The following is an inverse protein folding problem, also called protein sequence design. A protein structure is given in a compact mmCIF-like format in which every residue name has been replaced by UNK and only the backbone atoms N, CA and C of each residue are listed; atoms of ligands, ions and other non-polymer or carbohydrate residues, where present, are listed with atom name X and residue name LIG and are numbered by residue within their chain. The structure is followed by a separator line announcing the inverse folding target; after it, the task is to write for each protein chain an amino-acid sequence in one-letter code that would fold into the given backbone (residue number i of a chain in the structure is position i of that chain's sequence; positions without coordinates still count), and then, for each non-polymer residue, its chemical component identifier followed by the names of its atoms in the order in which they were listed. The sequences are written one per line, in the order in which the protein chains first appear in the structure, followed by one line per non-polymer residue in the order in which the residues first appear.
data_IF_661334996008
#
_entry.id   IF_661334996008
#
_cell.length_a   1.000
_cell.length_b   1.000
_cell.length_c   1.000
_cell.angle_alpha   90.00
_cell.angle_beta   90.00
_cell.angle_gamma   90.00
#
_symmetry.space_group_name_H-M   'P 1'
#
loop_
_entity.id
_entity.type
_entity.pdbx_description
1 polymer ?
#
# COMPACT_ATOMS: atom_id res chain seq x y z
N UNK A 1 6.36 43.81 8.25
CA UNK A 1 4.85 44.01 7.72
C UNK A 1 4.40 42.30 7.06
N UNK A 2 3.90 42.04 7.86
CA UNK A 2 3.32 40.38 7.55
C UNK A 2 2.37 40.47 6.55
N UNK A 3 2.45 39.88 5.44
CA UNK A 3 1.17 40.07 4.35
C UNK A 3 1.37 38.73 3.52
N UNK A 4 2.51 37.98 3.94
CA UNK A 4 2.83 36.56 3.08
C UNK A 4 2.54 35.81 3.25
N UNK A 5 1.66 35.51 4.40
CA UNK A 5 1.15 34.37 5.21
C UNK A 5 -0.29 33.99 5.51
N UNK A 6 -1.04 35.07 4.44
CA UNK A 6 -2.50 34.63 4.97
C UNK A 6 -3.55 34.55 3.33
N UNK A 7 -2.76 34.19 1.91
CA UNK A 7 -3.29 34.05 0.71
C UNK A 7 -3.24 32.46 0.47
N UNK A 8 -3.33 31.48 1.56
CA UNK A 8 -3.60 30.22 1.38
C UNK A 8 -5.14 29.74 1.35
N UNK A 9 -5.81 30.30 0.25
CA UNK A 9 -7.43 29.99 0.52
C UNK A 9 -7.82 30.49 -1.16
N UNK A 10 -7.00 30.08 -1.92
CA UNK A 10 -7.65 29.24 -3.20
C UNK A 10 -7.20 28.26 -3.59
N UNK A 11 -7.94 27.19 -3.44
CA UNK A 11 -8.22 25.92 -4.19
C UNK A 11 -7.70 25.98 -5.83
N UNK A 12 -6.44 26.38 -5.78
CA UNK A 12 -5.33 25.71 -7.16
C UNK A 12 -5.32 24.47 -7.42
N UNK A 13 -6.58 23.95 -8.41
CA UNK A 13 -6.36 22.63 -9.06
C UNK A 13 -5.35 22.65 -9.60
N UNK A 14 -4.30 21.32 -9.77
CA UNK A 14 -3.43 21.16 -10.39
C UNK A 14 -3.79 20.52 -11.77
N UNK A 15 -3.52 20.77 -13.16
CA UNK A 15 -3.90 20.10 -14.23
C UNK A 15 -2.13 19.22 -14.01
N UNK A 16 -2.45 17.80 -14.24
CA UNK A 16 -1.13 16.69 -14.46
C UNK A 16 -1.70 15.93 -16.17
N UNK A 17 -1.56 16.31 -17.17
CA UNK A 17 -1.17 16.10 -18.21
C UNK A 17 -0.25 15.05 -18.37
N UNK A 18 -0.71 13.37 -19.34
CA UNK A 18 0.36 12.40 -19.37
C UNK A 18 -0.12 12.81 -20.94
N UNK A 19 1.33 12.67 -21.56
CA UNK A 19 1.50 11.81 -23.07
C UNK A 19 2.81 10.89 -22.74
N UNK A 20 2.09 9.46 -22.63
CA UNK A 20 2.90 8.74 -22.22
C UNK A 20 3.27 7.43 -23.49
N UNK A 21 4.46 7.60 -23.53
CA UNK A 21 5.26 6.76 -24.62
C UNK A 21 5.06 5.26 -24.03
N UNK A 22 4.98 4.63 -25.45
CA UNK A 22 4.42 3.10 -25.74
C UNK A 22 4.57 2.23 -24.68
N UNK A 23 6.01 2.18 -23.94
CA UNK A 23 6.82 1.63 -22.39
C UNK A 23 6.08 2.04 -21.62
N UNK A 24 5.97 3.37 -21.54
CA UNK A 24 5.44 3.73 -20.28
C UNK A 24 4.03 3.75 -19.75
N UNK A 25 3.15 3.55 -21.01
CA UNK A 25 1.96 3.25 -20.77
C UNK A 25 1.51 1.53 -20.73
N UNK A 26 2.35 1.10 -21.73
CA UNK A 26 2.49 -0.62 -21.21
C UNK A 26 2.97 -0.74 -19.71
N UNK A 27 3.68 0.11 -18.78
CA UNK A 27 4.35 -0.16 -17.91
C UNK A 27 3.33 0.28 -16.56
N UNK A 28 3.01 1.24 -16.85
CA UNK A 28 1.30 1.64 -15.89
C UNK A 28 0.17 0.90 -15.93
N UNK A 29 -0.10 0.52 -17.53
CA UNK A 29 -1.26 -0.35 -17.60
C UNK A 29 -0.99 -1.71 -17.06
N UNK A 30 0.10 -1.92 -16.79
CA UNK A 30 0.85 -3.76 -15.76
C UNK A 30 0.29 -3.22 -14.30
N UNK A 31 0.95 -2.08 -14.30
CA UNK A 31 0.49 -1.99 -12.82
C UNK A 31 -0.60 -1.90 -12.11
N UNK A 32 -1.86 -0.67 -13.22
CA UNK A 32 -3.21 -0.97 -13.12
C UNK A 32 -3.62 -2.32 -13.44
N UNK A 33 -3.51 -3.51 -13.54
CA UNK A 33 -4.09 -4.73 -13.97
C UNK A 33 -3.40 -5.65 -12.69
N UNK A 34 -2.15 -5.26 -11.89
CA UNK A 34 -2.41 -6.18 -10.85
C UNK A 34 -2.55 -5.15 -10.02
N UNK A 35 -3.10 -4.12 -10.23
CA UNK A 35 -4.19 -3.43 -8.54
C UNK A 35 -5.46 -4.10 -8.53
N UNK A 36 -5.92 -4.39 -9.94
CA UNK A 36 -7.17 -5.01 -9.78
C UNK A 36 -7.21 -6.16 -8.93
N UNK A 37 -6.04 -7.23 -9.20
CA UNK A 37 -6.22 -8.27 -8.41
C UNK A 37 -5.42 -8.18 -7.40
N UNK A 38 -5.12 -6.75 -6.45
CA UNK A 38 -5.71 -6.70 -5.21
C UNK A 38 -7.10 -5.91 -4.71
N UNK A 39 -7.45 -5.06 -5.71
CA UNK A 39 -8.96 -4.92 -5.63
C UNK A 39 -9.81 -5.89 -5.47
N UNK A 40 -9.80 -7.25 -6.38
CA UNK A 40 -10.44 -8.24 -6.33
C UNK A 40 -10.32 -9.04 -4.73
N UNK A 41 -9.77 -8.76 -3.78
CA UNK A 41 -9.68 -9.52 -2.34
C UNK A 41 -10.70 -9.08 -1.90
N UNK A 42 -11.39 -10.31 -0.91
CA UNK A 42 -12.61 -9.90 -0.54
C UNK A 42 -12.09 -9.03 0.41
N UNK A 43 -11.12 -9.21 1.36
CA UNK A 43 -10.36 -8.89 2.43
C UNK A 43 -9.59 -7.80 2.02
N UNK A 44 -9.65 -6.34 2.49
CA UNK A 44 -8.72 -5.67 2.31
C UNK A 44 -8.35 -5.04 3.80
N UNK A 45 -7.34 -4.79 4.20
CA UNK A 45 -7.50 -3.88 5.04
C UNK A 45 -6.06 -3.02 5.51
N UNK A 46 -5.86 -2.12 6.14
CA UNK A 46 -4.73 -0.97 6.57
C UNK A 46 -4.60 -1.59 8.25
N UNK A 47 -3.41 -2.02 8.41
CA UNK A 47 -3.03 -2.16 9.61
C UNK A 47 -2.36 -1.03 10.33
N UNK A 48 -3.11 -0.20 11.12
CA UNK A 48 -2.23 0.63 11.77
C UNK A 48 -1.52 -0.22 13.05
N UNK A 49 -0.11 0.47 12.53
CA UNK A 49 1.04 0.05 13.36
C UNK A 49 1.12 1.09 14.63
N UNK A 50 1.09 0.49 15.86
CA UNK A 50 1.76 1.53 17.07
C UNK A 50 3.15 1.15 17.23
N UNK A 51 3.68 1.53 15.95
CA UNK A 51 5.12 2.29 16.04
C UNK A 51 5.43 2.08 14.39
N UNK A 52 7.15 2.80 14.39
CA UNK A 52 7.62 2.62 12.87
C UNK A 52 7.81 0.84 12.50
N UNK A 53 7.30 0.49 11.87
CA UNK A 53 7.27 -0.46 10.93
C UNK A 53 8.95 -0.62 10.51
N UNK A 54 10.03 -1.57 10.97
CA UNK A 54 11.14 -1.16 10.50
C UNK A 54 10.87 -2.60 8.99
N UNK A 55 10.76 -3.77 9.32
CA UNK A 55 10.37 -4.66 8.50
C UNK A 55 9.30 -5.65 8.84
N UNK A 56 8.89 -6.26 7.61
CA UNK A 56 8.02 -7.49 7.66
C UNK A 56 7.85 -8.64 9.16
N UNK A 57 9.27 -8.82 9.32
CA UNK A 57 9.58 -9.97 9.90
C UNK A 57 9.50 -9.75 11.11
N UNK A 58 10.18 -8.23 12.61
CA UNK A 58 9.94 -7.54 13.16
C UNK A 58 8.15 -7.47 13.67
N UNK A 59 7.61 -7.13 12.30
CA UNK A 59 6.16 -7.01 12.54
C UNK A 59 5.57 -8.30 12.42
N UNK A 60 5.82 -9.47 11.94
CA UNK A 60 5.61 -10.94 12.00
C UNK A 60 5.81 -11.04 13.59
N UNK A 61 6.67 -11.04 13.91
CA UNK A 61 7.21 -11.68 15.51
C UNK A 61 6.45 -10.78 16.64
N UNK A 62 5.73 -9.72 16.15
CA UNK A 62 5.52 -8.26 17.40
C UNK A 62 3.86 -8.63 17.01
N UNK A 63 3.48 -8.85 16.14
CA UNK A 63 2.06 -8.58 15.91
C UNK A 63 1.25 -9.14 15.16
N UNK A 64 1.64 -9.93 14.14
CA UNK A 64 1.55 -10.13 12.74
C UNK A 64 0.29 -11.77 12.96
N UNK A 65 0.40 -12.27 14.44
CA UNK A 65 -0.59 -13.47 14.61
C UNK A 65 -1.58 -13.33 15.75
N UNK A 66 -1.75 -11.70 16.12
CA UNK A 66 -2.43 -11.67 17.52
C UNK A 66 -3.32 -11.53 17.26
N UNK A 67 -4.61 -11.53 18.14
CA UNK A 67 -5.92 -10.41 17.81
C UNK A 67 -6.20 -9.26 18.11
N UNK A 68 -4.81 -8.67 18.23
CA UNK A 68 -4.63 -7.08 18.73
C UNK A 68 -3.87 -6.40 17.62
N UNK A 69 -4.20 -6.98 16.23
CA UNK A 69 -3.80 -5.97 15.17
C UNK A 69 -4.86 -5.52 15.31
N UNK A 70 -4.61 -3.58 14.93
CA UNK A 70 -5.96 -2.72 14.62
C UNK A 70 -6.04 -2.58 13.08
N UNK A 71 -6.67 -3.89 12.72
CA UNK A 71 -6.66 -3.62 10.71
C UNK A 71 -8.20 -3.06 10.81
N UNK A 72 -8.34 -2.13 9.47
CA UNK A 72 -9.42 -1.52 9.38
C UNK A 72 -9.51 -1.84 8.35
N UNK A 73 -10.69 -2.08 7.67
CA UNK A 73 -11.06 -2.31 6.27
C UNK A 73 -10.67 -1.15 5.32
N UNK A 74 -9.76 -1.28 4.05
CA UNK A 74 -9.84 0.16 3.50
C UNK A 74 -10.37 -0.17 1.81
N UNK A 75 -10.17 1.23 1.56
CA UNK A 75 -10.31 0.55 -0.15
C UNK A 75 -9.39 1.07 -0.69
N UNK A 76 -9.40 0.58 -1.86
CA UNK A 76 -8.42 0.44 -3.09
C UNK A 76 -9.74 0.63 -4.03
N UNK A 77 -9.40 1.65 -5.09
CA UNK A 77 -10.26 2.29 -6.03
C UNK A 77 -9.28 2.73 -7.22
N UNK A 78 -10.10 3.01 -8.12
CA UNK A 78 -9.22 4.26 -9.23
C UNK A 78 -9.61 5.94 -9.00
N UNK A 79 -8.75 6.26 -8.58
CA UNK A 79 -8.98 7.96 -8.16
C UNK A 79 -7.94 9.00 -8.25
N UNK A 80 -8.51 10.52 -8.44
CA UNK A 80 -7.98 11.74 -7.97
C UNK A 80 -8.62 11.85 -6.87
N UNK A 81 -6.96 12.73 -6.33
CA UNK A 81 -7.33 13.84 -5.03
C UNK A 81 -7.96 15.06 -6.17
N UNK A 82 -8.97 16.01 -4.73
CA UNK A 82 -10.03 16.56 -5.39
C UNK A 82 -9.24 18.01 -5.96
N UNK A 83 -8.06 18.29 -5.53
CA UNK A 83 -7.16 19.55 -5.97
C UNK A 83 -6.44 18.79 -7.71
N UNK A 84 -6.39 17.73 -8.06
CA UNK A 84 -5.85 17.60 -9.29
C UNK A 84 -6.58 17.13 -10.18
N UNK A 85 -6.59 17.62 -11.41
CA UNK A 85 -7.18 17.09 -12.34
C UNK A 85 -6.34 16.38 -13.61
N UNK A 86 -6.26 15.27 -13.99
CA UNK A 86 -5.68 14.19 -15.10
C UNK A 86 -6.38 13.65 -15.86
N UNK A 87 -5.30 13.42 -17.20
CA UNK A 87 -6.16 12.61 -18.18
C UNK A 87 -6.61 11.17 -17.93
N UNK A 88 -5.32 10.82 -17.06
CA UNK A 88 -5.53 9.88 -16.42
C UNK A 88 -5.74 9.38 -15.35
N UNK A 89 -6.81 8.32 -14.76
CA UNK A 89 -7.29 8.44 -13.41
C UNK A 89 -6.26 6.92 -12.78
N UNK A 90 -5.41 7.07 -11.36
CA UNK A 90 -4.64 6.07 -11.06
C UNK A 90 -5.29 5.08 -10.64
N UNK A 91 -4.56 4.31 -10.05
CA UNK A 91 -5.21 3.31 -8.69
C UNK A 91 -4.77 3.67 -7.57
N UNK A 92 -5.35 4.25 -6.80
CA UNK A 92 -5.69 4.84 -5.03
C UNK A 92 -5.73 3.43 -3.92
N UNK A 93 -4.98 3.39 -3.15
CA UNK A 93 -4.94 3.19 -1.53
C UNK A 93 -5.41 4.21 -0.66
N UNK A 94 -6.47 3.63 0.31
CA UNK A 94 -6.57 4.33 1.46
C UNK A 94 -5.41 3.72 2.30
N UNK A 95 -5.17 4.47 3.46
CA UNK A 95 -4.12 4.25 4.41
C UNK A 95 -4.07 5.02 5.90
N UNK A 96 -5.13 4.47 6.43
CA UNK A 96 -5.67 5.48 7.48
C UNK A 96 -6.04 7.43 7.05
N UNK A 97 -5.04 7.87 7.62
CA UNK A 97 -4.84 9.35 6.90
C UNK A 97 -4.52 9.59 6.02
N UNK A 98 -3.64 8.92 5.03
CA UNK A 98 -3.33 8.82 4.13
C UNK A 98 -3.72 8.32 2.69
N UNK A 99 -3.85 8.21 1.34
CA UNK A 99 -3.86 8.43 0.06
C UNK A 99 -2.50 8.17 -0.49
N UNK A 100 -2.70 7.05 -1.27
CA UNK A 100 -1.69 6.71 -2.31
C UNK A 100 -2.15 6.68 -3.14
N UNK A 101 -2.07 7.41 -4.64
CA UNK A 101 -2.03 7.50 -5.99
C UNK A 101 -1.14 6.82 -6.48
N UNK A 102 -1.15 6.42 -7.39
CA UNK A 102 -0.41 5.38 -8.24
C UNK A 102 0.19 5.93 -9.92
N UNK A 103 0.35 7.18 -9.85
CA UNK A 103 0.49 8.05 -11.07
C UNK A 103 1.43 7.39 -12.20
N UNK A 104 1.97 7.34 -13.03
CA UNK A 104 2.34 6.94 -14.24
C UNK A 104 4.01 7.21 -13.99
N UNK A 105 4.46 8.53 -13.47
CA UNK A 105 5.26 8.55 -12.76
C UNK A 105 6.31 8.70 -11.17
N UNK A 106 5.17 8.60 -10.80
CA UNK A 106 5.15 8.79 -9.35
C UNK A 106 4.28 8.24 -8.30
N UNK A 107 4.30 8.07 -6.94
CA UNK A 107 3.19 8.06 -6.13
C UNK A 107 3.00 9.15 -5.50
N UNK A 108 1.67 9.99 -5.44
CA UNK A 108 1.02 10.89 -4.88
C UNK A 108 0.57 11.11 -3.61
N UNK A 109 1.13 10.88 -2.70
CA UNK A 109 0.62 10.91 -1.03
C UNK A 109 0.05 11.95 -0.79
N UNK A 110 -1.21 11.90 -0.46
CA UNK A 110 -2.24 12.69 0.33
C UNK A 110 -2.53 12.34 1.85
N UNK A 111 -1.59 13.00 2.80
CA UNK A 111 -1.79 13.65 3.91
C UNK A 111 -2.67 13.95 4.41
N UNK A 112 -4.02 14.10 5.16
CA UNK A 112 -5.33 15.09 5.06
C UNK A 112 -5.04 16.39 4.59
N UNK A 113 -4.52 17.27 4.37
CA UNK A 113 -4.87 18.34 3.71
C UNK A 113 -3.81 18.45 2.73
N UNK A 114 -2.01 18.27 3.26
CA UNK A 114 -0.95 18.57 2.77
C UNK A 114 -0.63 17.06 1.34
N UNK A 115 0.06 17.55 0.45
CA UNK A 115 0.05 16.33 -0.61
C UNK A 115 1.99 16.10 -0.50
N UNK A 116 2.35 15.25 -0.56
CA UNK A 116 3.83 15.22 -0.79
C UNK A 116 4.20 13.96 -2.63
N UNK A 117 4.87 13.81 -2.63
CA UNK A 117 4.97 12.43 -3.58
C UNK A 117 6.55 12.23 -3.59
N UNK A 118 6.03 10.38 -4.04
CA UNK A 118 7.83 9.66 -3.43
C UNK A 118 7.39 9.27 -5.26
N UNK A 119 9.06 9.37 -5.82
CA UNK A 119 9.64 8.62 -6.85
C UNK A 119 9.16 7.32 -7.28
N UNK A 120 9.10 6.30 -7.95
CA UNK A 120 9.37 4.71 -7.88
C UNK A 120 10.64 4.42 -7.47
N UNK A 121 11.59 4.83 -7.91
CA UNK A 121 13.23 4.87 -7.18
C UNK A 121 13.23 4.85 -5.74
N UNK A 122 12.32 5.60 -5.04
CA UNK A 122 13.16 5.93 -3.46
C UNK A 122 11.10 4.89 -3.01
N UNK A 123 10.68 4.35 -3.45
CA UNK A 123 9.12 3.42 -3.04
C UNK A 123 9.81 1.89 -2.65
N UNK A 124 9.98 2.01 -1.45
CA UNK A 124 10.27 0.48 -1.46
C UNK A 124 8.88 -0.57 -0.89
N UNK A 125 8.94 -1.35 -1.75
CA UNK A 125 7.89 -2.56 -1.03
C UNK A 125 8.43 -3.82 -0.75
N UNK A 126 7.53 -4.17 0.45
CA UNK A 126 8.03 -5.85 1.17
C UNK A 126 6.68 -6.61 0.88
N UNK A 127 6.64 -8.15 0.42
CA UNK A 127 5.31 -8.76 0.99
C UNK A 127 5.46 -10.00 1.40
N UNK A 128 4.78 -10.84 2.55
CA UNK A 128 4.73 -11.52 2.76
C UNK A 128 3.56 -12.06 3.45
N UNK A 129 3.32 -13.49 3.31
CA UNK A 129 2.31 -14.00 3.83
C UNK A 129 2.62 -14.10 5.46
N UNK A 130 1.24 -13.86 5.84
CA UNK A 130 1.14 -13.16 7.70
C UNK A 130 -0.11 -14.24 7.92
N UNK A 131 -0.37 -14.77 9.30
CA UNK A 131 -1.46 -15.85 9.31
C UNK A 131 -2.15 -14.62 10.65
N UNK A 132 -3.23 -14.86 10.49
CA UNK A 132 -4.13 -13.73 11.73
C UNK A 132 -5.63 -14.89 11.99
N UNK A 133 -5.49 -14.64 13.25
CA UNK A 133 -6.82 -15.18 14.17
C UNK A 133 -7.71 -14.59 13.96
N UNK A 134 -8.65 -14.76 13.26
CA UNK A 134 -9.99 -14.22 12.74
C UNK A 134 -10.93 -14.52 13.50
N UNK A 135 -12.11 -13.32 14.28
CA UNK A 135 -12.61 -13.83 15.52
C UNK A 135 -13.41 -13.19 14.69
N UNK A 136 -14.21 -13.10 13.17
CA UNK A 136 -15.61 -12.26 12.96
C UNK A 136 -15.61 -13.15 12.01
N UNK A 137 -16.19 -12.68 10.60
CA UNK A 137 -16.73 -13.42 9.72
C UNK A 137 -15.06 -13.27 8.81
N UNK A 138 -15.06 -14.84 8.40
CA UNK A 138 -14.12 -15.23 7.18
C UNK A 138 -14.27 -14.96 6.33
N UNK A 139 -12.86 -14.49 5.34
CA UNK A 139 -13.32 -13.73 3.92
C UNK A 139 -13.56 -14.55 3.02
N UNK A 140 -14.30 -14.87 2.10
CA UNK A 140 -14.52 -16.56 0.98
C UNK A 140 -13.78 -16.48 0.38
N UNK A 141 -12.59 -15.93 0.42
CA UNK A 141 -11.24 -16.89 -0.04
C UNK A 141 -9.78 -16.46 0.71
N UNK A 142 -10.39 -16.40 1.88
CA UNK A 142 -9.23 -16.86 2.98
C UNK A 142 -8.85 -18.10 2.95
N UNK A 143 -7.77 -18.58 3.08
CA UNK A 143 -6.78 -19.97 3.32
C UNK A 143 -7.22 -20.18 5.33
N UNK A 144 -7.88 -21.16 5.68
CA UNK A 144 -8.07 -21.68 6.50
C UNK A 144 -6.61 -22.56 6.77
N UNK A 145 -5.88 -21.65 7.56
CA UNK A 145 -4.80 -22.86 8.12
C UNK A 145 -4.47 -23.78 9.28
N UNK A 146 -4.66 -23.34 10.13
CA UNK A 146 -5.40 -23.63 11.54
C UNK A 146 -6.52 -23.48 11.99
N UNK A 147 -6.93 -23.74 13.41
CA UNK A 147 -7.32 -23.32 14.49
C UNK A 147 -6.94 -22.71 16.04
N UNK A 148 -7.65 -22.28 16.33
CA UNK A 148 -6.58 -21.53 17.81
C UNK A 148 -8.24 -21.51 18.98
N UNK A 149 -8.43 -21.34 19.94
CA UNK A 149 -9.23 -21.43 20.99
C UNK A 149 -9.35 -19.80 21.38
N UNK A 150 -10.53 -19.45 21.75
CA UNK A 150 -10.23 -18.08 21.88
C UNK A 150 -10.06 -17.29 22.67
N UNK A 151 -10.50 -18.31 23.97
CA UNK A 151 -9.24 -18.38 25.07
C UNK A 151 -7.90 -19.54 25.19
N UNK A 152 -7.16 -19.28 24.55
CA UNK A 152 -5.90 -20.45 24.94
C UNK A 152 -5.98 -20.12 26.15
N UNK A 153 -5.00 -21.13 27.03
CA UNK A 153 -4.09 -21.38 28.26
C UNK A 153 -2.96 -21.34 27.74
N UNK A 154 -1.90 -21.51 28.45
CA UNK A 154 -0.17 -21.46 28.03
C UNK A 154 -0.17 -22.42 27.36
N UNK A 155 -0.29 -23.47 27.27
CA UNK A 155 -0.24 -24.65 26.54
C UNK A 155 -1.04 -24.59 25.26
N UNK A 156 -1.89 -23.65 24.91
CA UNK A 156 -2.29 -23.69 23.23
C UNK A 156 -3.90 -24.19 23.39
N UNK A 157 -4.22 -24.67 24.30
CA UNK A 157 -5.77 -26.01 24.85
C UNK A 157 -6.73 -24.56 25.20
N UNK A 158 -7.52 -25.41 25.44
CA UNK A 158 -9.23 -24.63 25.89
C UNK A 158 -8.74 -24.25 27.01
N UNK A 159 -8.68 -22.55 27.51
CA UNK A 159 -8.75 -22.68 29.01
C UNK A 159 -10.35 -22.38 29.75
N UNK A 160 -10.66 -23.85 30.70
CA UNK A 160 -12.05 -24.16 31.17
C UNK A 160 -12.37 -23.08 32.13
N UNK A 161 -11.97 -22.18 32.50
CA UNK A 161 -12.97 -20.86 33.44
C UNK A 161 -13.61 -19.85 32.11
N UNK A 162 -13.38 -20.14 30.90
CA UNK A 162 -14.55 -19.43 30.20
C UNK A 162 -15.90 -20.40 29.59
N UNK A 163 -16.79 -20.37 30.11
CA UNK A 163 -17.97 -21.21 29.24
C UNK A 163 -17.66 -21.16 27.68
N UNK A 164 -18.11 -19.92 27.40
CA UNK A 164 -18.13 -20.20 25.80
C UNK A 164 -16.68 -20.19 25.02
N UNK A 165 -15.33 -21.09 25.24
CA UNK A 165 -14.68 -20.71 24.42
C UNK A 165 -14.52 -22.10 23.40
N UNK A 166 -14.98 -21.16 22.15
CA UNK A 166 -14.92 -21.49 20.92
C UNK A 166 -13.74 -22.04 20.27
N UNK A 167 -13.27 -22.57 18.97
CA UNK A 167 -12.46 -22.55 18.11
C UNK A 167 -12.62 -21.38 17.53
N UNK A 168 -11.70 -20.88 16.88
CA UNK A 168 -10.97 -19.22 15.91
C UNK A 168 -10.66 -20.31 15.20
N UNK A 169 -11.07 -19.68 13.73
CA UNK A 169 -10.04 -19.50 12.77
C UNK A 169 -8.99 -18.91 12.58
N UNK A 170 -8.07 -19.71 12.38
CA UNK A 170 -6.62 -18.80 11.55
C UNK A 170 -5.98 -19.04 10.12
N UNK A 171 -6.49 -17.79 9.77
CA UNK A 171 -6.50 -17.43 8.05
C UNK A 171 -4.97 -16.61 7.67
N UNK A 172 -4.94 -17.42 6.49
CA UNK A 172 -3.65 -17.37 5.78
C UNK A 172 -3.95 -15.91 5.27
N UNK A 173 -3.28 -14.81 5.22
CA UNK A 173 -3.39 -13.48 4.44
C UNK A 173 -1.87 -13.23 3.75
N UNK A 174 -2.18 -12.28 2.97
CA UNK A 174 -0.83 -11.22 2.68
C UNK A 174 -0.70 -9.90 2.79
N UNK A 175 0.57 -9.60 3.75
CA UNK A 175 1.07 -8.15 4.38
C UNK A 175 1.69 -8.25 2.88
N UNK A 176 1.19 -6.42 2.70
CA UNK A 176 2.06 -5.42 1.88
C UNK A 176 2.47 -4.56 2.45
N UNK A 177 3.75 -3.96 2.77
CA UNK A 177 4.14 -2.89 3.59
C UNK A 177 4.93 -1.69 1.95
N UNK A 178 4.28 -0.21 2.11
CA UNK A 178 5.23 0.47 1.95
C UNK A 178 6.07 1.67 2.13
N UNK A 179 7.46 1.53 2.08
CA UNK A 179 7.88 2.67 2.63
C UNK A 179 9.01 3.33 1.52
N UNK A 180 9.49 4.65 2.28
CA UNK A 180 10.33 5.52 1.51
C UNK A 180 11.25 6.19 2.78
N UNK A 181 12.15 6.48 2.35
CA UNK A 181 13.03 7.56 2.76
C UNK A 181 12.57 8.93 3.57
N UNK A 182 11.70 9.29 2.61
CA UNK A 182 10.64 10.49 3.14
C UNK A 182 10.11 10.28 3.61
N UNK A 183 9.67 9.41 4.35
CA UNK A 183 9.05 8.84 5.73
C UNK A 183 7.47 8.05 5.44
N UNK A 184 7.40 7.63 3.93
CA UNK A 184 6.18 6.54 3.80
C UNK A 184 6.77 5.38 4.48
N UNK A 185 5.24 4.99 5.48
CA UNK A 185 5.73 3.41 6.27
C UNK A 185 4.39 3.10 6.47
N UNK A 186 3.63 2.46 5.49
CA UNK A 186 2.51 1.76 5.62
C UNK A 186 2.29 0.53 5.32
N UNK A 187 0.99 -0.07 5.63
CA UNK A 187 1.10 -1.50 5.92
C UNK A 187 -0.49 -1.73 5.28
N UNK A 188 -0.90 -2.34 4.24
CA UNK A 188 -1.90 -3.43 4.15
C UNK A 188 -1.62 -5.17 4.27
N UNK A 189 -2.92 -5.38 4.47
CA UNK A 189 -3.66 -6.64 3.97
C UNK A 189 -4.32 -6.82 3.45
N UNK A 190 -3.93 -8.24 2.85
CA UNK A 190 -5.15 -9.12 1.62
C UNK A 190 -5.77 -10.15 2.32
N UNK A 191 -6.62 -10.92 2.21
CA UNK A 191 -7.28 -11.91 2.25
C UNK A 191 -6.67 -13.24 1.49
N UNK A 192 -6.41 -12.69 0.72
CA UNK A 192 -5.24 -13.82 -0.55
C UNK A 192 -3.96 -13.96 -0.10
N UNK A 193 -3.00 -14.71 -1.01
CA UNK A 193 -2.12 -14.50 -0.58
C UNK A 193 -1.06 -14.59 -2.36
N UNK A 194 -0.44 -14.35 -2.72
CA UNK A 194 0.74 -14.00 -4.31
C UNK A 194 -0.33 -13.37 -5.20
N UNK A 195 -0.72 -12.20 -4.25
CA UNK A 195 -1.46 -11.24 -5.13
C UNK A 195 -0.80 -10.15 -4.96
N UNK A 196 0.07 -9.64 -4.11
CA UNK A 196 1.13 -8.32 -3.89
C UNK A 196 2.41 -8.41 -4.80
N UNK A 197 2.96 -9.44 -5.52
CA UNK A 197 3.97 -10.09 -6.17
C UNK A 197 3.96 -8.93 -7.38
N UNK A 198 2.57 -9.42 -8.31
CA UNK A 198 2.91 -8.69 -9.42
C UNK A 198 2.98 -6.92 -9.39
N UNK A 199 1.96 -6.63 -8.50
CA UNK A 199 1.96 -5.36 -8.33
C UNK A 199 3.34 -4.64 -7.43
N UNK A 200 4.28 -5.24 -6.83
CA UNK A 200 5.58 -4.84 -6.52
C UNK A 200 6.79 -5.26 -7.48
N UNK A 201 6.18 -5.75 -8.45
CA UNK A 201 6.94 -5.98 -9.93
C UNK A 201 6.68 -4.86 -10.60
N UNK A 202 5.66 -4.31 -10.98
CA UNK A 202 5.11 -3.57 -11.83
C UNK A 202 5.51 -2.44 -11.27
N UNK A 203 5.79 -1.92 -10.23
CA UNK A 203 6.48 -0.67 -9.50
C UNK A 203 7.57 -0.33 -9.83
N UNK A 204 8.30 -1.91 -9.30
CA UNK A 204 10.20 -1.74 -9.85
C UNK A 204 10.19 -2.19 -11.18
N UNK A 205 8.87 -2.26 -12.18
CA UNK A 205 9.49 -1.88 -13.76
C UNK A 205 9.33 -0.12 -13.97
N UNK A 206 8.39 0.69 -13.34
CA UNK A 206 7.98 1.63 -13.79
C UNK A 206 9.36 2.48 -12.97
N UNK A 207 9.95 1.96 -11.86
CA UNK A 207 11.35 2.61 -11.52
C UNK A 207 12.72 2.59 -12.37
N UNK A 208 12.59 1.50 -12.89
CA UNK A 208 13.81 0.98 -13.86
C UNK A 208 13.55 1.58 -14.71
N UNK A 209 11.91 1.84 -15.54
CA UNK A 209 11.78 3.12 -16.80
C UNK A 209 12.44 4.18 -16.80
N UNK A 210 11.89 4.98 -15.58
CA UNK A 210 12.23 6.77 -14.73
C UNK A 210 14.02 6.53 -15.16
N UNK A 211 14.67 5.82 -14.61
CA UNK A 211 15.60 6.01 -14.09
C UNK A 211 16.71 5.92 -15.30
N UNK A 212 16.14 4.87 -16.44
CA UNK A 212 16.92 4.81 -17.59
C UNK A 212 16.34 6.22 -18.61
N UNK A 213 15.32 6.68 -18.43
CA UNK A 213 14.90 8.31 -19.12
C UNK A 213 15.71 9.37 -18.60
N UNK A 214 16.04 9.47 -17.34
CA UNK A 214 16.38 10.52 -16.35
C UNK A 214 18.48 10.56 -16.83
N UNK A 215 18.70 9.30 -17.13
CA UNK A 215 20.18 8.51 -17.63
C UNK A 215 20.39 8.98 -19.53
N UNK A 216 19.19 8.92 -20.00
CA UNK A 216 19.66 9.74 -21.35
C UNK A 216 19.34 10.78 -21.71
N UNK A 217 18.73 11.89 -20.63
CA UNK A 217 18.61 13.33 -20.65
C UNK A 217 19.93 13.71 -20.57
N UNK A 218 20.86 12.85 -19.32
CA UNK A 218 21.98 13.56 -18.91
C UNK A 218 23.07 13.11 -19.87
N UNK A 219 23.01 12.44 -20.49
CA UNK A 219 24.02 11.47 -21.30
C UNK A 219 23.91 13.13 -22.91
N UNK A 220 22.60 12.78 -23.62
CA UNK A 220 22.45 13.94 -24.32
C UNK A 220 22.75 15.26 -24.49
N UNK A 221 22.45 15.89 -22.99
CA UNK A 221 23.28 17.20 -22.76
C UNK A 221 24.53 17.31 -22.67
N UNK A 222 25.31 16.09 -22.49
CA UNK A 222 26.81 16.39 -22.57
C UNK A 222 27.98 16.14 -23.49
N UNK A 223 26.68 16.32 -25.10
CA UNK A 223 27.56 16.42 -26.05
C UNK A 223 27.87 18.30 -26.81
N UNK A 224 26.88 19.01 -26.06
CA UNK A 224 26.68 20.22 -26.31
C UNK A 224 27.92 21.47 -25.87
N UNK A 225 29.15 21.08 -25.73
CA UNK A 225 30.32 22.21 -25.78
C UNK A 225 31.35 21.57 -26.08
N UNK A 226 31.45 21.84 -27.71
CA UNK A 226 32.92 21.98 -28.13
C UNK A 226 32.41 23.06 -29.29
#
# INVERSE_FOLDING_TARGET
MLIGKWFDSYRRVSVLYYDLEKDAEAAHGRLVGAFETLTGCAGRWHVAADGKIEDLTAWKRNAGASMLVDKKPTTLESSLPKVVRSNVTPPSIHMGRQVLFFMPDLVLVKDGNRYGAVGYADLQTQFAPSNFIETGKVPSDAEIVSYTWAHPNKNGGPDKRFKDNRQIPVCRYEALRFSSPSGLNELVEFSKTNVSQPFCQALSALAQLHRSSDRQFITLNAHTRE
#
